data_IF_285976640458
#
_entry.id   IF_285976640458
#
_cell.length_a   1.000
_cell.length_b   1.000
_cell.length_c   1.000
_cell.angle_alpha   90.00
_cell.angle_beta   90.00
_cell.angle_gamma   90.00
#
_symmetry.space_group_name_H-M   'P 1'
#
loop_
_entity.id
_entity.type
_entity.pdbx_description
1 polymer ?
#
# COMPACT_ATOMS: atom_id res chain seq x y z
N UNK A 1 -1.02 14.14 -1.11
CA UNK A 1 -0.68 13.98 -2.38
C UNK A 1 -1.65 13.72 -3.54
N UNK A 2 -1.82 14.32 -4.46
CA UNK A 2 -2.53 14.40 -5.66
C UNK A 2 -2.35 13.19 -6.49
N UNK A 3 -3.51 12.41 -7.05
CA UNK A 3 -3.15 11.29 -7.70
C UNK A 3 -4.74 10.83 -8.87
N UNK A 4 -4.49 10.26 -9.78
CA UNK A 4 -5.30 9.21 -10.70
C UNK A 4 -5.29 7.88 -10.65
N UNK A 5 -6.34 7.54 -10.81
CA UNK A 5 -7.12 6.11 -10.73
C UNK A 5 -7.84 5.74 -12.10
N UNK A 6 -7.07 4.76 -12.59
CA UNK A 6 -7.32 3.85 -13.24
C UNK A 6 -8.83 2.98 -13.56
N UNK A 7 -9.70 3.73 -14.43
CA UNK A 7 -10.84 1.70 -14.05
C UNK A 7 -10.58 1.14 -15.10
N UNK A 8 -10.31 -0.12 -15.13
CA UNK A 8 -10.31 -1.12 -15.97
C UNK A 8 -11.74 -1.09 -16.58
N UNK A 9 -13.38 -1.25 -16.03
CA UNK A 9 -14.50 -0.76 -15.89
C UNK A 9 -14.69 0.32 -15.85
N UNK A 10 -15.12 1.13 -16.59
CA UNK A 10 -15.93 1.73 -16.28
C UNK A 10 -16.84 2.02 -15.75
N UNK A 11 -16.85 3.19 -14.81
CA UNK A 11 -18.87 3.25 -13.91
C UNK A 11 -19.41 4.48 -14.68
N UNK A 12 -20.43 4.52 -14.22
CA UNK A 12 -21.58 5.63 -14.86
C UNK A 12 -22.15 6.68 -13.11
N UNK A 13 -21.53 7.72 -13.94
CA UNK A 13 -21.69 9.24 -13.12
C UNK A 13 -22.32 10.20 -13.52
N UNK A 14 -23.48 10.74 -13.02
CA UNK A 14 -24.30 11.61 -13.85
C UNK A 14 -24.49 10.86 -15.13
N UNK A 15 -24.67 10.00 -15.60
CA UNK A 15 -25.09 9.40 -17.44
C UNK A 15 -23.67 9.30 -17.96
N UNK A 16 -22.70 9.74 -17.10
CA UNK A 16 -21.65 9.53 -17.88
C UNK A 16 -20.44 8.10 -17.79
N UNK A 17 -19.93 7.51 -18.69
CA UNK A 17 -19.23 6.65 -18.15
C UNK A 17 -17.63 7.47 -18.24
N UNK A 18 -17.09 6.70 -16.63
CA UNK A 18 -15.79 7.35 -16.18
C UNK A 18 -15.19 6.56 -15.83
N UNK A 19 -14.12 6.32 -16.59
CA UNK A 19 -12.61 5.51 -16.38
C UNK A 19 -11.42 6.03 -16.15
N UNK A 20 -11.68 7.26 -15.35
CA UNK A 20 -10.62 8.15 -14.77
C UNK A 20 -10.86 9.46 -13.38
N UNK A 21 -10.98 8.61 -12.19
CA UNK A 21 -11.10 9.55 -11.17
C UNK A 21 -9.83 9.91 -10.69
N UNK A 22 -9.54 11.35 -10.21
CA UNK A 22 -8.47 12.00 -9.38
C UNK A 22 -8.87 11.67 -7.57
N UNK A 23 -7.90 11.84 -7.21
CA UNK A 23 -8.03 11.59 -6.04
C UNK A 23 -7.11 12.59 -4.89
N UNK A 24 -7.50 13.20 -4.12
CA UNK A 24 -6.47 13.98 -3.05
C UNK A 24 -6.64 13.43 -1.22
N UNK A 25 -6.01 12.65 -0.63
CA UNK A 25 -6.05 12.18 0.98
C UNK A 25 -5.65 13.04 1.50
N UNK A 26 -4.91 13.95 1.07
CA UNK A 26 -4.66 15.46 2.24
C UNK A 26 -6.11 16.38 2.09
N UNK A 27 -7.26 15.92 1.21
CA UNK A 27 -8.15 17.06 1.38
C UNK A 27 -9.59 16.38 2.36
N UNK A 28 -9.09 15.02 3.16
CA UNK A 28 -9.96 14.03 3.30
C UNK A 28 -10.37 14.92 4.83
N UNK A 29 -11.19 15.82 4.95
CA UNK A 29 -11.90 15.93 6.41
C UNK A 29 -12.17 15.45 7.37
N UNK A 30 -12.48 15.50 9.04
CA UNK A 30 -12.78 14.75 10.00
C UNK A 30 -14.29 13.81 9.85
N UNK A 31 -14.92 14.75 9.09
CA UNK A 31 -16.59 14.25 8.96
C UNK A 31 -16.23 13.18 7.73
N UNK A 32 -15.52 13.44 6.97
CA UNK A 32 -15.63 12.32 5.65
C UNK A 32 -14.91 11.21 6.23
N UNK A 33 -13.56 11.24 7.13
CA UNK A 33 -12.73 10.05 7.62
C UNK A 33 -13.78 9.20 8.64
N UNK A 34 -14.58 10.19 9.83
CA UNK A 34 -15.83 9.38 10.36
C UNK A 34 -16.95 8.70 9.82
N UNK A 35 -17.29 9.32 8.31
CA UNK A 35 -18.42 8.65 7.50
C UNK A 35 -17.85 7.83 7.00
N UNK A 36 -16.74 7.40 6.73
CA UNK A 36 -15.88 6.28 5.81
C UNK A 36 -16.36 4.91 7.01
N UNK A 37 -15.69 5.28 8.35
CA UNK A 37 -15.68 4.50 9.25
C UNK A 37 -17.14 3.97 9.85
N UNK A 38 -18.13 4.48 9.79
CA UNK A 38 -19.00 4.32 9.51
C UNK A 38 -20.06 3.46 8.70
N UNK A 39 -19.56 3.87 7.42
CA UNK A 39 -19.66 3.30 6.38
C UNK A 39 -19.30 2.17 6.28
N UNK A 40 -17.93 1.61 6.91
CA UNK A 40 -17.29 0.55 6.69
C UNK A 40 -17.96 -0.52 7.49
N UNK A 41 -18.12 -0.39 8.89
CA UNK A 41 -18.82 -0.98 9.97
C UNK A 41 -20.63 -1.29 9.62
N UNK A 42 -21.13 -0.51 8.60
CA UNK A 42 -21.92 -1.15 7.99
C UNK A 42 -21.96 -2.07 7.42
N UNK A 43 -21.48 -2.43 6.39
CA UNK A 43 -20.95 -3.05 5.50
C UNK A 43 -20.24 -4.87 5.58
N UNK A 44 -18.95 -4.43 6.82
CA UNK A 44 -18.77 -5.22 7.16
C UNK A 44 -18.93 -6.41 8.35
N UNK A 45 -19.57 -7.67 7.79
CA UNK A 45 -19.99 -8.59 8.71
C UNK A 45 -19.11 -9.43 10.31
N UNK A 46 -18.25 -8.83 10.33
CA UNK A 46 -17.33 -8.62 11.26
C UNK A 46 -16.49 -7.39 11.57
N UNK A 47 -16.03 -7.03 12.45
CA UNK A 47 -15.39 -5.84 13.10
C UNK A 47 -13.65 -6.51 12.79
N UNK A 48 -12.86 -5.40 12.17
CA UNK A 48 -11.91 -5.74 12.40
C UNK A 48 -10.92 -4.99 13.53
N UNK A 49 -10.39 -5.50 14.06
CA UNK A 49 -9.88 -4.81 15.44
C UNK A 49 -8.58 -3.86 15.21
N UNK A 50 -7.81 -3.83 14.18
CA UNK A 50 -7.14 -3.09 13.95
C UNK A 50 -7.24 -2.35 12.41
N UNK A 51 -6.91 -1.43 12.21
CA UNK A 51 -7.63 -0.45 10.55
C UNK A 51 -6.95 -0.56 9.74
N UNK A 52 -5.52 -0.59 9.89
CA UNK A 52 -4.48 -1.11 8.83
C UNK A 52 -5.07 -2.67 8.07
N UNK A 53 -5.69 -3.33 8.83
CA UNK A 53 -6.11 -4.98 8.02
C UNK A 53 -7.89 -4.57 7.82
N UNK A 54 -8.44 -3.64 8.21
CA UNK A 54 -9.53 -3.37 7.35
C UNK A 54 -10.07 -2.35 5.90
N UNK A 55 -10.00 -3.59 4.98
CA UNK A 55 -9.94 -3.55 3.89
C UNK A 55 -11.09 -2.62 3.04
N UNK A 56 -12.47 -3.09 3.76
CA UNK A 56 -14.12 -2.19 3.62
C UNK A 56 -13.32 -0.49 4.59
N UNK A 57 -12.61 -0.52 5.17
CA UNK A 57 -12.52 1.00 6.04
C UNK A 57 -11.58 1.62 4.61
N UNK A 58 -10.77 0.59 4.01
CA UNK A 58 -9.83 1.77 2.82
C UNK A 58 -10.48 2.26 2.11
N UNK A 59 -11.20 0.88 1.53
CA UNK A 59 -12.00 1.47 0.28
C UNK A 59 -13.07 2.55 0.48
N UNK A 60 -13.73 2.49 1.63
CA UNK A 60 -14.37 4.11 2.17
C UNK A 60 -13.32 4.85 1.93
N UNK A 61 -12.13 5.12 2.39
CA UNK A 61 -11.30 6.17 2.48
C UNK A 61 -10.79 6.43 1.15
N UNK A 62 -10.62 5.78 0.19
CA UNK A 62 -10.05 5.66 -0.88
C UNK A 62 -11.60 6.28 -1.64
N UNK A 63 -12.77 6.37 -1.73
CA UNK A 63 -13.47 6.76 -1.77
C UNK A 63 -13.55 8.11 -1.39
N UNK A 64 -13.62 8.33 -0.09
CA UNK A 64 -13.72 9.91 0.46
C UNK A 64 -12.55 10.88 0.16
N UNK A 65 -11.56 10.33 -0.81
CA UNK A 65 -10.18 11.09 -1.64
C UNK A 65 -10.77 11.18 -2.41
N UNK A 66 -11.52 10.90 -3.22
CA UNK A 66 -12.05 10.48 -4.83
C UNK A 66 -12.87 12.41 -4.34
N UNK A 67 -13.83 12.35 -3.64
CA UNK A 67 -15.02 13.19 -3.65
C UNK A 67 -14.62 14.61 -2.95
N UNK A 68 -13.55 14.29 -2.01
CA UNK A 68 -12.59 15.48 -1.91
C UNK A 68 -12.20 16.05 -2.66
N UNK A 69 -11.63 15.73 -3.84
CA UNK A 69 -11.07 16.22 -4.91
C UNK A 69 -12.40 15.86 -5.94
N UNK A 70 -13.30 15.70 -6.41
CA UNK A 70 -14.50 15.63 -7.25
C UNK A 70 -16.00 16.47 -6.16
N UNK A 71 -16.08 17.02 -6.00
CA UNK A 71 -17.27 17.06 -5.33
C UNK A 71 -18.52 16.65 -5.62
N UNK A 72 -18.57 17.17 -7.10
CA UNK A 72 -19.98 16.00 -7.66
C UNK A 72 -20.40 14.29 -7.54
N UNK A 73 -19.03 13.62 -7.27
CA UNK A 73 -18.92 12.81 -7.01
C UNK A 73 -19.87 12.14 -5.61
N UNK A 74 -20.81 11.17 -5.40
CA UNK A 74 -20.98 10.67 -4.23
C UNK A 74 -20.58 9.14 -3.62
N UNK A 75 -20.69 8.80 -2.74
CA UNK A 75 -20.09 7.33 -2.18
C UNK A 75 -20.67 6.48 -3.01
N UNK A 76 -21.99 6.75 -3.29
CA UNK A 76 -22.88 5.53 -4.26
C UNK A 76 -22.71 5.54 -5.27
N UNK A 77 -22.05 6.35 -6.24
CA UNK A 77 -21.48 6.14 -7.41
C UNK A 77 -20.09 5.43 -7.19
N UNK A 78 -19.44 5.61 -6.23
CA UNK A 78 -17.97 4.73 -6.59
C UNK A 78 -17.91 3.47 -6.04
N UNK A 79 -19.05 2.87 -4.75
CA UNK A 79 -19.51 1.79 -4.94
C UNK A 79 -19.73 0.81 -5.87
N UNK A 80 -20.15 1.28 -7.00
CA UNK A 80 -20.15 0.28 -8.32
C UNK A 80 -19.30 0.39 -8.84
N UNK A 81 -17.82 0.50 -8.65
CA UNK A 81 -16.57 -0.09 -8.81
C UNK A 81 -16.40 -1.61 -8.97
N UNK A 82 -15.91 -2.26 -9.58
CA UNK A 82 -16.05 -3.73 -9.49
C UNK A 82 -14.64 -4.54 -10.20
N UNK A 83 -14.49 -5.78 -9.85
CA UNK A 83 -13.22 -6.84 -9.82
C UNK A 83 -11.75 -6.06 -9.30
N UNK A 84 -11.07 -5.90 -10.17
CA UNK A 84 -9.33 -5.35 -9.76
C UNK A 84 -9.60 -3.71 -9.52
N UNK A 85 -10.36 -2.99 -10.37
CA UNK A 85 -10.30 -1.86 -9.67
C UNK A 85 -11.00 -1.49 -8.18
N UNK A 86 -11.41 -2.03 -7.40
CA UNK A 86 -11.75 -2.45 -6.14
C UNK A 86 -10.29 -2.06 -5.26
N UNK A 87 -9.48 -3.25 -6.18
CA UNK A 87 -8.74 -3.22 -4.86
C UNK A 87 -7.76 -2.13 -5.08
N UNK A 88 -7.60 -1.57 -6.71
CA UNK A 88 -6.72 -0.09 -6.71
C UNK A 88 -7.39 1.11 -5.81
N UNK A 89 -8.70 1.29 -5.67
CA UNK A 89 -9.21 2.06 -4.55
C UNK A 89 -9.03 1.64 -3.20
N UNK A 90 -8.57 0.38 -2.55
CA UNK A 90 -8.26 0.08 -1.60
C UNK A 90 -6.60 0.78 -0.92
N UNK A 91 -5.77 0.59 -2.23
CA UNK A 91 -4.89 0.93 -2.23
C UNK A 91 -4.32 2.44 -1.76
N UNK A 92 -4.76 3.14 -2.29
CA UNK A 92 -5.13 4.44 -2.52
C UNK A 92 -5.70 4.58 -0.96
N UNK A 93 -6.40 4.45 -0.16
CA UNK A 93 -7.22 4.65 1.13
C UNK A 93 -5.98 3.83 1.76
N UNK A 94 -5.39 2.79 1.91
CA UNK A 94 -4.76 2.08 2.68
C UNK A 94 -3.12 3.02 2.76
N UNK A 95 -2.85 3.81 1.57
CA UNK A 95 -1.73 4.73 1.80
C UNK A 95 -1.83 6.16 2.96
N UNK A 96 -3.44 6.05 3.72
CA UNK A 96 -3.98 7.66 4.47
C UNK A 96 -3.41 6.87 5.87
N UNK A 97 -2.88 5.60 6.05
CA UNK A 97 -3.03 5.04 7.24
C UNK A 97 -1.57 4.29 7.38
N UNK A 98 -1.12 3.99 6.51
CA UNK A 98 0.52 4.53 6.52
C UNK A 98 1.04 5.53 6.81
N UNK A 99 2.09 5.41 7.61
CA UNK A 99 2.97 6.55 7.99
C UNK A 99 3.72 6.69 6.74
N UNK A 100 3.75 8.36 6.48
CA UNK A 100 4.85 8.88 5.59
C UNK A 100 5.94 9.26 5.89
N UNK A 101 6.72 8.29 6.28
CA UNK A 101 8.26 8.70 6.73
C UNK A 101 8.69 9.30 5.19
N UNK A 102 8.36 9.31 4.20
CA UNK A 102 9.35 9.40 3.01
C UNK A 102 8.31 10.25 2.15
N UNK A 103 8.23 11.60 2.30
CA UNK A 103 8.31 12.34 1.29
C UNK A 103 9.62 13.02 0.93
N UNK A 104 10.30 12.16 0.10
CA UNK A 104 11.23 12.41 -0.08
C UNK A 104 11.14 13.04 -1.81
N UNK A 105 11.16 14.20 -1.72
CA UNK A 105 11.12 15.28 -3.25
C UNK A 105 12.68 15.34 -3.59
N UNK A 106 12.51 13.96 -4.18
CA UNK A 106 14.10 13.74 -4.38
C UNK A 106 14.39 14.50 -5.87
N UNK A 107 14.47 15.84 -5.48
CA UNK A 107 15.06 16.72 -6.44
C UNK A 107 16.21 16.18 -7.33
N UNK A 108 15.81 16.15 -8.69
CA UNK A 108 16.81 15.68 -9.78
C UNK A 108 17.99 16.47 -9.95
N UNK A 109 19.00 15.61 -8.73
CA UNK A 109 20.61 16.55 -8.80
C UNK A 109 21.14 15.24 -9.61
N UNK A 110 21.94 16.38 -10.47
CA UNK A 110 22.96 15.36 -11.65
C UNK A 110 23.79 14.21 -11.53
N UNK A 111 23.82 12.76 -11.53
CA UNK A 111 24.50 11.96 -11.37
C UNK A 111 26.20 12.84 -12.04
N UNK A 112 26.89 12.38 -10.48
CA UNK A 112 28.28 12.97 -11.56
C UNK A 112 29.56 11.12 -10.95
N UNK A 113 29.68 10.61 -12.41
CA UNK A 113 29.87 9.59 -12.98
C UNK A 113 31.22 9.65 -11.88
N UNK A 114 30.96 8.64 -11.12
CA UNK A 114 32.61 8.10 -10.40
C UNK A 114 33.15 6.85 -10.96
N UNK A 115 34.10 6.40 -11.90
CA UNK A 115 34.38 6.03 -12.66
C UNK A 115 34.48 4.39 -11.72
N UNK A 116 34.82 2.88 -12.61
CA UNK A 116 34.53 2.00 -12.48
C UNK A 116 36.02 1.49 -12.20
N UNK A 117 37.11 1.95 -11.13
CA UNK A 117 38.01 0.98 -10.73
C UNK A 117 37.97 -0.17 -10.01
N UNK A 118 38.37 -1.13 -11.32
CA UNK A 118 38.74 -2.44 -10.78
C UNK A 118 39.92 -2.69 -10.06
N UNK A 119 39.65 -3.72 -9.34
CA UNK A 119 40.38 -4.29 -8.66
C UNK A 119 40.48 -5.45 -8.10
N UNK A 120 40.48 -6.83 -9.03
CA UNK A 120 41.09 -7.97 -8.87
C UNK A 120 40.64 -9.44 -6.97
N UNK A 121 39.83 -10.11 -7.52
CA UNK A 121 40.43 -11.18 -6.74
C UNK A 121 41.08 -11.55 -7.19
N UNK A 122 41.91 -12.14 -5.88
CA UNK A 122 42.56 -13.58 -6.27
C UNK A 122 41.83 -14.89 -5.24
N UNK A 123 41.46 -15.85 -6.20
CA UNK A 123 40.76 -17.05 -5.62
C UNK A 123 42.03 -17.54 -5.23
N UNK A 124 41.83 -19.05 -4.56
CA UNK A 124 42.52 -20.33 -4.31
C UNK A 124 42.95 -19.93 -2.60
N UNK A 125 43.01 -21.23 -1.75
CA UNK A 125 42.40 -22.57 -2.22
C UNK A 125 42.44 -23.18 -1.01
N UNK A 126 41.61 -24.86 -1.17
CA UNK A 126 41.45 -25.56 -0.38
C UNK A 126 42.23 -25.84 1.04
N UNK A 127 41.64 -26.18 2.31
CA UNK A 127 42.12 -27.97 2.90
C UNK A 127 40.71 -28.22 3.48
N UNK A 128 40.18 -29.58 2.89
CA UNK A 128 39.57 -30.13 4.07
C UNK A 128 40.10 -31.00 5.24
N UNK A 129 39.40 -31.55 6.13
CA UNK A 129 39.08 -32.66 6.72
C UNK A 129 38.35 -32.55 8.09
N UNK A 130 37.97 -34.30 7.63
CA UNK A 130 36.68 -34.67 8.78
C UNK A 130 37.02 -34.94 9.96
N UNK A 131 36.26 -35.42 10.72
CA UNK A 131 36.83 -36.62 11.73
C UNK A 131 36.52 -36.73 13.23
N UNK A 132 35.36 -37.13 13.86
CA UNK A 132 35.42 -37.78 14.83
C UNK A 132 36.27 -37.66 16.52
N UNK A 133 35.66 -37.91 17.57
CA UNK A 133 35.47 -38.40 18.43
C UNK A 133 35.25 -38.06 19.62
N UNK A 134 35.22 -38.42 20.51
CA UNK A 134 33.83 -39.69 21.15
C UNK A 134 33.20 -39.42 22.75
N UNK A 135 32.23 -39.86 23.02
CA UNK A 135 32.01 -40.20 24.67
C UNK A 135 33.13 -40.79 25.66
N UNK A 136 33.01 -40.27 27.09
CA UNK A 136 33.00 -41.38 27.67
C UNK A 136 31.82 -41.51 28.86
N UNK A 137 30.82 -42.86 28.94
CA UNK A 137 30.40 -43.35 30.19
C UNK A 137 31.48 -43.42 31.12
N UNK A 138 30.68 -43.51 32.40
CA UNK A 138 30.72 -44.61 33.91
C UNK A 138 30.56 -43.30 34.71
N UNK A 139 29.34 -43.29 35.21
CA UNK A 139 29.26 -44.95 36.14
C UNK A 139 29.56 -44.16 38.02
N UNK A 140 27.98 -44.07 38.74
CA UNK A 140 27.86 -44.00 40.18
C UNK A 140 28.56 -44.06 41.29
N UNK A 141 28.52 -43.59 42.56
CA UNK A 141 27.40 -44.30 43.46
C UNK A 141 26.22 -43.86 43.33
#
# INVERSE_FOLDING_TARGET
MQGKLELHAPIEIDGNEVSELTYDPSQITITQFAAAEAAAKKKAANLVAIAEFDYTFHFYLGAYSIIAANPSIDVTDLERIKGLDIMQLIEVGRFFTMRSDEQEDGKSDEQPATTPESSQLPSTTSTACASSTSSPTTARP
#
